data_IF_171847714878
#
_entry.id   IF_171847714878
#
_cell.length_a   1.000
_cell.length_b   1.000
_cell.length_c   1.000
_cell.angle_alpha   90.00
_cell.angle_beta   90.00
_cell.angle_gamma   90.00
#
_symmetry.space_group_name_H-M   'P 1'
#
loop_
_entity.id
_entity.type
_entity.pdbx_description
1 polymer ?
#
# COMPACT_ATOMS: atom_id res chain seq x y z
N UNK A 1 -37.53 -26.02 -26.03
CA UNK A 1 -37.70 -24.81 -25.53
C UNK A 1 -38.39 -24.36 -24.04
N UNK A 2 -39.19 -25.20 -23.60
CA UNK A 2 -39.13 -25.04 -21.85
C UNK A 2 -38.32 -25.07 -21.34
N UNK A 3 -37.07 -25.85 -21.13
CA UNK A 3 -35.64 -26.18 -20.48
C UNK A 3 -35.32 -24.85 -20.37
N UNK A 4 -34.91 -23.98 -21.15
CA UNK A 4 -34.62 -22.33 -21.16
C UNK A 4 -35.60 -21.70 -20.94
N UNK A 5 -36.55 -21.50 -20.10
CA UNK A 5 -38.23 -21.39 -19.55
C UNK A 5 -37.55 -21.31 -17.98
N UNK A 6 -37.67 -22.11 -17.86
CA UNK A 6 -37.47 -22.63 -16.16
C UNK A 6 -36.04 -22.05 -15.82
N UNK A 7 -35.08 -22.06 -16.13
CA UNK A 7 -33.68 -21.33 -16.21
C UNK A 7 -33.91 -19.76 -16.03
N UNK A 8 -34.81 -19.48 -16.21
CA UNK A 8 -35.06 -18.04 -16.39
C UNK A 8 -35.99 -17.41 -15.09
N UNK A 9 -36.41 -18.31 -14.61
CA UNK A 9 -37.12 -18.13 -13.31
C UNK A 9 -36.40 -18.56 -11.74
N UNK A 10 -35.39 -19.25 -11.71
CA UNK A 10 -34.51 -19.30 -10.81
C UNK A 10 -34.19 -18.37 -10.41
N UNK A 11 -34.46 -17.44 -9.15
CA UNK A 11 -33.74 -16.68 -8.43
C UNK A 11 -32.38 -16.48 -8.28
N UNK A 12 -32.06 -15.51 -8.65
CA UNK A 12 -30.72 -15.34 -8.62
C UNK A 12 -29.73 -14.73 -7.71
N UNK A 13 -29.11 -15.56 -7.04
CA UNK A 13 -28.21 -15.28 -6.18
C UNK A 13 -27.03 -14.40 -6.43
N UNK A 14 -27.01 -12.74 -5.60
CA UNK A 14 -26.13 -12.55 -6.05
C UNK A 14 -25.00 -12.32 -5.12
N UNK A 15 -23.85 -13.02 -5.05
CA UNK A 15 -22.82 -12.90 -4.08
C UNK A 15 -21.31 -13.00 -4.83
N UNK A 16 -20.71 -12.56 -4.56
CA UNK A 16 -18.93 -12.55 -4.82
C UNK A 16 -18.08 -13.65 -3.25
N UNK A 17 -17.17 -14.43 -4.22
CA UNK A 17 -16.56 -14.93 -3.49
C UNK A 17 -14.87 -14.42 -3.93
N UNK A 18 -14.34 -13.65 -3.17
CA UNK A 18 -12.91 -13.29 -3.09
C UNK A 18 -11.72 -14.55 -3.29
N UNK A 19 -10.98 -15.09 -4.00
CA UNK A 19 -10.08 -16.10 -3.72
C UNK A 19 -8.48 -15.29 -3.97
N UNK A 20 -8.59 -13.63 -3.91
CA UNK A 20 -7.34 -12.83 -4.38
C UNK A 20 -7.03 -12.28 -3.37
N UNK A 21 -5.71 -11.90 -3.16
CA UNK A 21 -5.30 -11.11 -1.97
C UNK A 21 -5.33 -9.35 -2.59
N UNK A 22 -5.68 -9.47 -3.73
CA UNK A 22 -5.60 -8.16 -4.10
C UNK A 22 -6.55 -7.21 -4.48
N UNK A 23 -7.67 -8.16 -4.87
CA UNK A 23 -8.88 -7.66 -5.74
C UNK A 23 -9.36 -6.36 -4.30
N UNK A 24 -9.69 -5.11 -4.89
CA UNK A 24 -10.27 -3.54 -3.81
C UNK A 24 -11.50 -3.73 -4.06
N UNK A 25 -11.43 -4.05 -5.37
CA UNK A 25 -13.53 -3.89 -6.13
C UNK A 25 -13.58 -4.47 -7.35
N UNK A 26 -14.57 -5.35 -7.24
CA UNK A 26 -15.25 -5.85 -8.47
C UNK A 26 -16.60 -5.78 -9.11
N UNK A 27 -16.77 -5.58 -10.09
CA UNK A 27 -18.36 -5.73 -10.52
C UNK A 27 -18.76 -7.00 -11.18
N UNK A 28 -19.86 -7.08 -10.53
CA UNK A 28 -20.66 -8.42 -10.49
C UNK A 28 -21.03 -8.34 -12.10
N UNK A 29 -20.46 -9.59 -12.44
CA UNK A 29 -21.20 -10.13 -13.89
C UNK A 29 -22.67 -10.08 -13.91
N UNK A 30 -23.25 -9.29 -13.96
CA UNK A 30 -24.94 -9.94 -14.21
C UNK A 30 -25.25 -10.67 -15.34
N UNK A 31 -25.90 -11.63 -16.12
CA UNK A 31 -26.13 -11.79 -16.89
C UNK A 31 -27.19 -11.54 -17.59
N UNK A 32 -27.49 -11.24 -19.14
CA UNK A 32 -28.34 -10.91 -19.95
C UNK A 32 -28.57 -9.02 -19.81
N UNK A 33 -27.49 -8.55 -19.78
CA UNK A 33 -27.61 -6.70 -20.10
C UNK A 33 -27.94 -6.28 -18.74
N UNK A 34 -27.04 -6.72 -17.74
CA UNK A 34 -27.51 -6.29 -16.26
C UNK A 34 -28.99 -6.38 -15.33
N UNK A 35 -29.66 -6.84 -15.94
CA UNK A 35 -31.26 -7.22 -15.55
C UNK A 35 -31.20 -8.10 -13.86
N UNK A 36 -31.13 -7.25 -12.83
CA UNK A 36 -31.81 -7.72 -11.76
C UNK A 36 -32.67 -8.30 -11.69
N UNK A 37 -33.67 -9.63 -11.27
CA UNK A 37 -34.67 -9.60 -11.34
C UNK A 37 -35.53 -9.29 -9.57
N UNK A 38 -36.65 -9.48 -9.80
CA UNK A 38 -37.22 -9.12 -8.38
C UNK A 38 -36.98 -10.54 -7.96
N UNK A 39 -36.87 -10.21 -6.35
CA UNK A 39 -36.68 -11.57 -5.70
C UNK A 39 -34.95 -12.33 -5.70
N UNK A 40 -34.60 -11.69 -6.58
CA UNK A 40 -33.15 -11.82 -5.85
C UNK A 40 -32.80 -11.81 -4.86
N UNK A 41 -31.64 -12.82 -4.70
CA UNK A 41 -30.93 -12.46 -2.96
C UNK A 41 -29.29 -11.58 -3.41
N UNK A 42 -28.92 -10.73 -2.66
CA UNK A 42 -28.29 -10.37 -2.15
C UNK A 42 -27.68 -10.95 -0.94
N UNK A 43 -26.30 -11.88 -1.73
CA UNK A 43 -25.21 -11.85 0.29
C UNK A 43 -24.16 -11.05 -0.08
N UNK A 44 -23.93 -10.64 1.06
CA UNK A 44 -22.52 -9.43 1.04
C UNK A 44 -22.05 -9.75 2.47
N UNK A 45 -20.48 -10.40 2.26
CA UNK A 45 -20.03 -11.03 3.39
C UNK A 45 -19.27 -9.93 4.55
N UNK A 46 -18.88 -10.75 5.75
CA UNK A 46 -18.49 -9.82 6.48
C UNK A 46 -17.54 -9.01 6.11
N UNK A 47 -16.50 -9.39 5.25
CA UNK A 47 -15.62 -8.42 5.08
C UNK A 47 -15.32 -7.74 3.60
N UNK A 48 -16.69 -7.16 2.92
CA UNK A 48 -17.13 -6.83 1.86
C UNK A 48 -18.66 -5.34 2.32
N UNK A 49 -18.41 -4.59 1.22
CA UNK A 49 -19.41 -4.06 1.23
C UNK A 49 -19.81 -4.44 -0.58
N UNK A 50 -21.09 -3.82 -0.47
CA UNK A 50 -21.66 -3.82 -1.88
C UNK A 50 -22.73 -2.83 -2.34
N UNK A 51 -22.08 -2.47 -3.61
CA UNK A 51 -22.63 -0.50 -4.16
C UNK A 51 -23.54 -1.11 -5.14
N UNK A 52 -24.81 -0.30 -4.96
CA UNK A 52 -25.72 -0.50 -6.06
C UNK A 52 -25.58 0.80 -7.25
N UNK A 53 -25.65 0.43 -8.20
CA UNK A 53 -25.64 1.59 -9.28
C UNK A 53 -26.89 1.39 -10.14
N UNK A 54 -27.47 2.73 -10.74
CA UNK A 54 -28.82 2.41 -11.26
C UNK A 54 -28.63 4.33 -11.84
N UNK A 55 -28.89 3.51 -13.33
CA UNK A 55 -28.33 5.06 -14.08
C UNK A 55 -27.29 5.80 -14.21
N UNK A 56 -25.99 5.22 -14.41
CA UNK A 56 -24.99 5.82 -13.47
C UNK A 56 -24.49 6.65 -12.23
N UNK A 57 -25.79 6.49 -11.22
CA UNK A 57 -25.74 6.77 -9.74
C UNK A 57 -25.84 5.31 -8.70
N UNK A 58 -25.68 6.00 -8.00
CA UNK A 58 -25.30 5.22 -6.73
C UNK A 58 -26.71 5.27 -6.13
N UNK A 59 -26.87 3.92 -6.31
CA UNK A 59 -28.38 3.86 -5.58
C UNK A 59 -28.56 3.32 -3.88
N UNK A 60 -27.94 2.66 -3.80
CA UNK A 60 -27.72 1.84 -2.33
C UNK A 60 -26.47 1.29 -1.99
N UNK A 61 -26.07 1.16 -0.61
CA UNK A 61 -24.83 0.56 -0.14
C UNK A 61 -25.54 -0.58 0.54
N UNK A 62 -25.14 -1.54 0.76
CA UNK A 62 -25.30 -2.66 1.44
C UNK A 62 -24.29 -3.42 2.01
N UNK A 63 -24.78 -3.09 3.65
CA UNK A 63 -23.25 -3.97 4.79
C UNK A 63 -23.59 -5.00 5.05
N UNK A 64 -22.39 -6.07 5.24
CA UNK A 64 -22.79 -7.37 5.59
C UNK A 64 -24.09 -7.54 5.90
N UNK A 65 -24.50 -8.63 4.84
CA UNK A 65 -25.77 -9.53 5.52
C UNK A 65 -26.73 -10.21 4.11
N UNK A 66 -27.58 -10.51 4.41
CA UNK A 66 -28.50 -11.14 3.18
C UNK A 66 -29.68 -10.67 2.71
N UNK A 67 -29.57 -9.75 1.75
CA UNK A 67 -30.49 -9.05 1.39
C UNK A 67 -31.55 -9.71 -0.16
N UNK A 68 -33.44 -9.37 0.64
CA UNK A 68 -34.06 -10.21 -0.25
C UNK A 68 -34.26 -8.46 -1.74
N UNK A 69 -33.92 -8.78 -2.39
CA UNK A 69 -34.16 -7.49 -3.63
C UNK A 69 -35.16 -7.46 -4.31
N UNK A 70 -35.94 -6.75 -3.50
CA UNK A 70 -37.50 -6.17 -3.28
C UNK A 70 -37.90 -4.84 -3.16
N UNK A 71 -38.89 -3.86 -3.48
CA UNK A 71 -39.21 -2.87 -3.32
C UNK A 71 -39.30 -2.21 -2.13
N UNK A 72 -39.66 -3.34 -1.14
CA UNK A 72 -40.03 -3.23 0.56
C UNK A 72 -38.83 -2.74 1.34
N UNK A 73 -37.66 -3.16 0.96
CA UNK A 73 -36.72 -3.33 1.53
C UNK A 73 -35.29 -2.50 1.04
N UNK A 74 -35.87 -1.58 -0.05
CA UNK A 74 -34.60 -0.97 -0.47
C UNK A 74 -35.13 0.83 -0.47
N UNK A 75 -34.74 1.45 0.47
CA UNK A 75 -35.89 2.45 0.50
C UNK A 75 -34.81 3.72 -0.26
N UNK A 76 -33.62 3.77 -0.77
CA UNK A 76 -33.62 4.41 -1.75
C UNK A 76 -34.34 4.17 -3.09
N UNK A 77 -34.20 3.29 -3.35
CA UNK A 77 -34.67 2.71 -4.99
C UNK A 77 -36.57 2.38 -5.01
N UNK A 78 -37.03 2.82 -3.53
CA UNK A 78 -38.40 3.31 -3.34
C UNK A 78 -39.05 5.09 -3.96
N UNK A 79 -37.87 5.68 -3.66
CA UNK A 79 -37.71 7.16 -4.10
C UNK A 79 -37.27 7.33 -5.52
N UNK A 80 -37.19 6.36 -6.44
CA UNK A 80 -36.69 6.31 -7.77
C UNK A 80 -38.60 5.94 -8.12
N UNK A 81 -39.50 6.92 -8.42
CA UNK A 81 -40.91 6.84 -8.78
C UNK A 81 -40.79 5.74 -9.70
N UNK A 82 -39.95 5.69 -10.85
CA UNK A 82 -39.75 4.20 -11.92
C UNK A 82 -39.48 3.22 -11.41
N UNK A 83 -39.09 3.04 -10.32
CA UNK A 83 -38.84 1.55 -9.50
C UNK A 83 -40.12 0.67 -9.59
N UNK A 84 -41.43 1.35 -9.20
CA UNK A 84 -42.55 0.96 -9.15
C UNK A 84 -43.27 0.16 -10.57
N UNK A 85 -42.74 0.87 -11.47
CA UNK A 85 -42.70 -0.01 -13.06
C UNK A 85 -41.37 -1.00 -13.18
N UNK A 86 -40.38 -0.80 -13.05
CA UNK A 86 -39.13 -1.27 -13.37
C UNK A 86 -39.11 -2.42 -13.35
N UNK A 87 -39.89 -3.83 -12.49
CA UNK A 87 -40.29 -4.70 -12.14
C UNK A 87 -40.75 -5.60 -13.56
N UNK A 88 -41.32 -4.67 -14.14
CA UNK A 88 -41.89 -5.37 -15.99
C UNK A 88 -40.84 -5.39 -16.63
N UNK A 89 -40.31 -4.49 -16.83
CA UNK A 89 -38.71 -4.21 -17.73
C UNK A 89 -37.43 -4.59 -17.04
N UNK A 90 -36.83 -5.48 -17.79
CA UNK A 90 -35.69 -5.52 -17.47
C UNK A 90 -34.88 -4.38 -17.08
N UNK A 91 -34.42 -4.37 -15.55
CA UNK A 91 -33.76 -2.72 -15.23
C UNK A 91 -32.27 -3.24 -15.06
N UNK A 92 -31.45 -1.91 -16.28
CA UNK A 92 -30.12 -1.92 -15.76
C UNK A 92 -29.63 -1.46 -14.76
N UNK A 93 -28.85 -2.89 -13.74
CA UNK A 93 -28.31 -2.27 -12.82
C UNK A 93 -27.06 -2.32 -12.47
N UNK A 94 -25.85 -1.91 -12.65
CA UNK A 94 -24.79 -2.38 -11.82
C UNK A 94 -24.52 -2.50 -10.20
N UNK A 95 -23.36 -3.92 -10.11
CA UNK A 95 -23.69 -4.37 -8.77
C UNK A 95 -21.98 -4.43 -8.36
N UNK A 96 -21.67 -3.52 -7.10
CA UNK A 96 -20.04 -3.55 -7.75
C UNK A 96 -19.85 -3.96 -5.71
N UNK A 97 -18.85 -5.32 -5.64
CA UNK A 97 -18.49 -5.51 -4.29
C UNK A 97 -17.41 -4.82 -3.73
N UNK A 98 -16.89 -4.28 -2.92
CA UNK A 98 -16.23 -3.56 -2.56
C UNK A 98 -15.59 -4.32 -0.87
N UNK A 99 -13.86 -5.07 -1.18
CA UNK A 99 -13.56 -5.68 0.00
C UNK A 99 -13.13 -4.34 1.02
N UNK A 100 -13.63 -4.62 2.44
CA UNK A 100 -13.14 -4.28 3.76
C UNK A 100 -11.76 -4.87 3.98
N UNK A 101 -11.40 -6.59 3.74
CA UNK A 101 -10.71 -6.98 4.75
C UNK A 101 -9.19 -5.29 4.41
N UNK A 102 -8.16 -5.89 5.11
CA UNK A 102 -7.11 -5.40 5.52
C UNK A 102 -6.09 -5.64 3.87
N UNK A 103 -5.58 -5.11 3.71
CA UNK A 103 -4.77 -5.48 2.77
C UNK A 103 -3.40 -5.22 3.29
N UNK A 104 -2.89 -6.36 3.96
CA UNK A 104 -1.40 -6.38 4.26
C UNK A 104 -0.36 -6.32 3.48
N UNK A 105 1.05 -6.36 4.02
CA UNK A 105 2.37 -6.27 3.45
C UNK A 105 2.70 -5.26 2.07
N UNK A 106 1.76 -4.35 2.11
CA UNK A 106 2.01 -3.40 0.54
C UNK A 106 3.27 -3.15 1.60
N UNK A 107 4.34 -2.72 -0.14
CA UNK A 107 5.56 -2.28 -0.05
C UNK A 107 5.89 -0.92 -0.31
N UNK A 108 7.21 0.04 0.25
CA UNK A 108 7.12 1.31 -0.17
C UNK A 108 8.57 1.77 0.01
N UNK A 109 8.77 2.26 -1.20
CA UNK A 109 10.35 2.14 -0.91
C UNK A 109 10.98 3.43 -2.17
N UNK A 110 12.19 4.20 -1.63
CA UNK A 110 12.71 5.65 -2.64
C UNK A 110 13.51 4.64 -3.94
N UNK A 111 12.72 4.63 -5.00
CA UNK A 111 13.30 4.67 -6.12
C UNK A 111 14.58 5.61 -6.56
N UNK A 112 14.61 6.91 -5.90
CA UNK A 112 16.17 7.33 -6.38
C UNK A 112 16.32 7.71 -4.63
N UNK A 113 17.64 7.79 -4.23
CA UNK A 113 18.12 8.34 -2.56
C UNK A 113 17.57 9.91 -2.86
N UNK A 114 16.71 10.11 -1.71
CA UNK A 114 15.87 11.56 -1.03
C UNK A 114 17.53 12.08 -0.68
N UNK A 115 18.00 14.04 -0.71
CA UNK A 115 19.04 14.28 -0.67
C UNK A 115 18.16 14.49 1.01
N UNK A 116 18.79 14.99 1.78
CA UNK A 116 18.96 15.95 2.90
C UNK A 116 20.18 16.36 3.81
N UNK A 117 20.12 17.16 4.33
CA UNK A 117 21.04 17.93 5.12
C UNK A 117 21.35 17.63 6.51
N UNK A 118 22.46 17.07 6.57
CA UNK A 118 22.76 16.00 8.10
C UNK A 118 23.70 17.30 8.97
N UNK A 119 23.09 17.21 9.98
CA UNK A 119 24.56 17.84 10.75
C UNK A 119 25.90 17.47 11.02
N UNK A 120 26.32 16.24 11.09
CA UNK A 120 27.38 16.05 11.23
C UNK A 120 28.25 15.52 9.86
N UNK A 121 27.31 15.20 8.61
CA UNK A 121 28.08 14.76 7.18
C UNK A 121 27.48 16.41 6.37
N UNK A 122 26.71 16.93 6.64
CA UNK A 122 26.23 18.08 5.52
C UNK A 122 25.04 17.79 4.66
N UNK A 123 25.80 17.24 3.28
CA UNK A 123 24.22 17.03 2.49
C UNK A 123 24.74 15.76 2.20
N UNK A 124 23.46 14.57 2.81
CA UNK A 124 23.61 13.08 2.60
C UNK A 124 22.31 12.65 1.38
N UNK A 125 22.56 11.33 1.09
CA UNK A 125 21.48 10.44 0.48
C UNK A 125 21.27 9.56 1.11
N UNK A 126 19.96 9.92 1.53
CA UNK A 126 19.17 8.20 1.92
C UNK A 126 17.81 7.26 1.04
N UNK A 127 17.91 6.26 1.28
CA UNK A 127 17.39 5.33 0.76
C UNK A 127 16.61 4.51 1.66
N UNK A 128 15.70 4.44 1.49
CA UNK A 128 14.61 3.71 2.55
C UNK A 128 13.51 3.24 1.92
N UNK A 129 12.87 2.28 2.72
CA UNK A 129 12.05 1.11 2.61
C UNK A 129 11.17 0.84 3.51
N UNK A 130 9.84 -0.18 3.68
CA UNK A 130 9.12 -0.33 4.48
C UNK A 130 8.00 -0.73 3.70
N UNK A 131 7.04 -1.45 5.11
CA UNK A 131 5.73 -2.01 4.55
C UNK A 131 4.64 -0.85 5.08
N UNK A 132 2.98 -0.96 4.68
CA UNK A 132 2.16 -0.68 4.82
C UNK A 132 0.87 -1.63 5.08
N UNK A 133 -0.52 -0.69 5.46
CA UNK A 133 -1.49 -1.77 5.38
C UNK A 133 -2.44 -0.66 5.41
N UNK A 134 -3.36 -1.09 4.94
CA UNK A 134 -4.81 -0.40 4.96
C UNK A 134 -6.19 -1.31 4.60
N UNK A 135 -7.03 -0.16 4.45
CA UNK A 135 -8.59 -1.25 4.40
C UNK A 135 -9.16 0.03 3.88
N UNK A 136 -10.42 -0.52 3.12
CA UNK A 136 -11.68 0.59 2.45
C UNK A 136 -12.51 1.09 3.45
N UNK A 137 -12.81 2.46 3.85
CA UNK A 137 -13.26 2.71 5.00
C UNK A 137 -14.76 3.01 4.46
N UNK A 138 -14.29 3.66 3.56
CA UNK A 138 -15.52 4.43 2.64
C UNK A 138 -15.73 4.15 1.04
N UNK A 139 -16.35 2.88 1.20
CA UNK A 139 -16.44 1.82 -0.49
C UNK A 139 -16.96 3.45 -1.67
N UNK A 140 -18.42 4.45 -0.98
CA UNK A 140 -18.84 4.84 -1.82
C UNK A 140 -17.53 6.05 -2.30
N UNK A 141 -16.97 6.63 -1.67
CA UNK A 141 -15.55 7.63 -1.78
C UNK A 141 -14.73 7.21 -2.54
N UNK A 142 -14.45 5.73 -2.34
CA UNK A 142 -13.29 4.89 -3.20
C UNK A 142 -13.69 4.84 -4.82
N UNK A 143 -15.36 4.69 -4.97
CA UNK A 143 -15.87 4.66 -6.05
C UNK A 143 -15.88 5.87 -6.83
N UNK A 144 -15.84 6.70 -6.26
CA UNK A 144 -15.99 8.36 -6.95
C UNK A 144 -14.84 8.67 -7.38
N UNK A 145 -13.45 8.80 -6.70
CA UNK A 145 -12.42 9.02 -6.43
C UNK A 145 -11.56 8.19 -7.33
N UNK A 146 -11.41 7.04 -7.33
CA UNK A 146 -10.51 6.44 -7.90
C UNK A 146 -10.76 5.08 -8.85
N UNK A 147 -12.06 4.59 -8.75
CA UNK A 147 -12.68 3.04 -9.41
C UNK A 147 -13.44 3.46 -10.94
N UNK A 148 -14.58 4.70 -10.58
CA UNK A 148 -14.93 4.69 -11.49
C UNK A 148 -15.91 3.83 -11.70
N UNK A 149 -15.58 3.55 -12.94
CA UNK A 149 -16.50 2.39 -14.15
C UNK A 149 -15.76 1.39 -14.71
N UNK A 150 -14.39 1.38 -13.67
CA UNK A 150 -14.09 -0.27 -14.17
C UNK A 150 -14.04 -1.46 -13.27
N UNK A 151 -14.03 -2.17 -14.20
CA UNK A 151 -14.67 -3.84 -14.11
C UNK A 151 -14.08 -4.37 -12.95
N UNK A 152 -12.79 -4.36 -12.55
CA UNK A 152 -12.23 -4.57 -11.37
C UNK A 152 -11.23 -3.40 -11.02
N UNK A 153 -10.94 -3.10 -9.82
CA UNK A 153 -9.99 -2.17 -9.44
C UNK A 153 -9.13 -3.14 -8.11
N UNK A 154 -7.81 -3.25 -8.79
CA UNK A 154 -6.50 -3.81 -7.89
C UNK A 154 -5.82 -3.10 -7.27
N UNK A 155 -4.85 -3.33 -5.65
CA UNK A 155 -4.07 -2.63 -5.22
C UNK A 155 -2.93 -2.25 -6.40
N UNK A 156 -2.76 -2.78 -7.22
CA UNK A 156 -1.57 -2.28 -7.95
C UNK A 156 -2.21 -1.15 -8.88
N UNK A 157 -3.59 -0.88 -9.29
CA UNK A 157 -4.16 0.48 -9.57
C UNK A 157 -4.03 1.87 -8.99
N UNK A 158 -4.06 1.33 -7.27
CA UNK A 158 -3.46 2.60 -6.91
C UNK A 158 -2.01 2.72 -6.11
N UNK A 159 -1.32 1.71 -6.19
CA UNK A 159 0.45 1.15 -5.86
C UNK A 159 1.04 2.38 -5.80
N UNK A 160 1.44 2.96 -7.09
CA UNK A 160 1.93 4.45 -7.12
C UNK A 160 1.59 5.21 -7.10
N UNK A 161 0.47 5.81 -7.15
CA UNK A 161 -0.10 7.11 -6.42
C UNK A 161 0.39 6.69 -4.64
N UNK A 162 -0.05 5.95 -4.00
CA UNK A 162 0.39 5.46 -2.53
C UNK A 162 1.72 5.76 -2.29
N UNK A 163 2.91 5.17 -3.39
CA UNK A 163 3.91 5.30 -2.99
C UNK A 163 4.17 6.69 -2.82
N UNK A 164 3.99 7.13 -3.89
CA UNK A 164 4.37 8.70 -4.22
C UNK A 164 3.64 9.37 -2.86
N UNK A 165 2.84 9.42 -2.48
CA UNK A 165 2.30 10.26 -1.16
C UNK A 165 3.14 9.71 0.04
N UNK A 166 3.43 8.62 0.07
CA UNK A 166 4.22 7.84 1.11
C UNK A 166 5.48 8.61 1.29
N UNK A 167 6.37 8.51 0.20
CA UNK A 167 7.48 8.93 -0.16
C UNK A 167 7.65 10.35 0.54
N UNK A 168 6.91 11.30 -0.46
CA UNK A 168 6.64 12.87 -0.36
C UNK A 168 6.25 13.02 1.66
N UNK A 169 5.59 12.54 2.53
CA UNK A 169 5.52 12.31 3.71
C UNK A 169 6.59 11.77 4.40
N UNK A 170 7.25 10.98 4.43
CA UNK A 170 8.64 10.12 4.60
C UNK A 170 9.92 11.46 4.72
N UNK A 171 9.66 11.97 3.67
CA UNK A 171 10.79 13.12 3.23
C UNK A 171 11.22 13.94 4.14
N UNK A 172 9.44 14.58 4.68
CA UNK A 172 9.02 15.96 5.31
C UNK A 172 9.07 15.95 6.88
N UNK A 173 8.72 13.91 7.02
CA UNK A 173 8.82 13.88 8.30
C UNK A 173 10.36 13.80 8.68
N UNK A 174 11.32 13.33 7.56
CA UNK A 174 12.76 12.65 8.32
C UNK A 174 13.12 14.57 7.99
N UNK A 175 13.10 14.79 7.06
CA UNK A 175 13.50 16.08 7.13
C UNK A 175 13.09 17.02 8.41
N UNK A 176 12.04 17.21 8.46
CA UNK A 176 11.29 18.31 9.79
C UNK A 176 12.17 17.57 11.14
N UNK A 177 12.49 16.16 11.18
CA UNK A 177 12.93 15.65 12.39
C UNK A 177 14.07 15.70 13.44
N UNK A 178 15.28 16.50 12.50
CA UNK A 178 16.48 17.22 13.04
C UNK A 178 17.12 15.74 13.31
N UNK A 179 17.11 14.62 13.16
CA UNK A 179 18.03 13.82 13.81
C UNK A 179 18.96 13.36 13.21
N UNK A 180 19.77 13.44 13.39
CA UNK A 180 21.07 12.99 12.82
C UNK A 180 21.20 11.69 12.21
N UNK A 181 21.94 11.70 10.90
CA UNK A 181 21.93 9.88 10.24
C UNK A 181 21.77 8.56 10.93
N UNK A 182 23.17 9.07 11.76
CA UNK A 182 23.46 7.84 12.43
C UNK A 182 22.57 7.51 13.57
N UNK A 183 21.70 8.16 13.94
CA UNK A 183 20.67 8.44 15.04
C UNK A 183 19.28 7.44 14.60
N UNK A 184 19.56 7.87 12.86
CA UNK A 184 17.57 7.60 12.53
C UNK A 184 17.07 6.38 12.61
N UNK A 185 18.27 5.43 12.94
CA UNK A 185 17.97 3.77 12.77
C UNK A 185 17.51 3.73 14.54
N UNK A 186 17.60 4.43 15.36
CA UNK A 186 17.00 4.11 16.88
C UNK A 186 15.87 4.61 16.97
N UNK A 187 15.42 5.47 16.03
CA UNK A 187 13.74 6.17 15.80
C UNK A 187 13.19 5.66 14.77
N UNK A 188 13.04 4.63 14.51
CA UNK A 188 12.05 4.43 13.16
C UNK A 188 10.74 4.05 13.65
N UNK A 189 10.46 3.75 15.28
CA UNK A 189 9.16 3.96 15.58
C UNK A 189 8.69 5.42 15.81
N UNK A 190 9.15 5.91 16.06
CA UNK A 190 8.66 7.77 16.44
C UNK A 190 8.06 8.29 14.99
N UNK A 191 9.74 7.44 13.81
CA UNK A 191 9.14 8.33 12.61
C UNK A 191 8.44 7.68 12.13
N UNK A 192 7.84 6.42 12.26
CA UNK A 192 6.80 5.24 11.60
C UNK A 192 5.28 6.03 11.89
N UNK A 193 5.34 6.82 13.29
CA UNK A 193 4.08 7.13 14.06
C UNK A 193 3.58 7.91 13.27
N UNK A 194 4.96 9.34 13.12
CA UNK A 194 4.68 10.57 12.82
C UNK A 194 4.09 10.76 11.13
N UNK A 195 4.58 9.81 10.46
CA UNK A 195 4.51 9.67 9.16
C UNK A 195 3.13 8.47 9.22
N UNK A 196 2.72 8.38 9.69
CA UNK A 196 1.19 7.51 9.70
C UNK A 196 0.28 8.56 9.96
N UNK A 197 0.66 9.15 10.91
CA UNK A 197 -0.67 10.61 11.40
C UNK A 197 -0.62 11.77 10.41
N UNK A 198 0.21 11.77 9.43
CA UNK A 198 0.57 12.80 8.47
C UNK A 198 -0.42 12.13 7.01
N UNK A 199 0.13 10.96 6.74
CA UNK A 199 -0.70 9.66 5.80
C UNK A 199 -2.31 9.62 6.35
N UNK A 200 -2.67 9.48 7.71
CA UNK A 200 -3.96 9.07 7.87
C UNK A 200 -5.13 9.98 6.81
N UNK A 201 -4.86 11.16 6.69
CA UNK A 201 -5.87 12.09 6.25
C UNK A 201 -5.73 11.80 4.86
N UNK A 202 -4.83 12.05 3.86
CA UNK A 202 -4.86 12.17 2.77
C UNK A 202 -5.16 10.54 1.60
N UNK A 203 -5.19 9.28 3.07
CA UNK A 203 -5.61 7.73 2.80
C UNK A 203 -7.01 8.11 2.99
N UNK A 204 -7.55 8.80 4.06
CA UNK A 204 -8.97 9.17 3.72
C UNK A 204 -9.91 10.08 2.66
N UNK A 205 -9.05 10.48 1.94
CA UNK A 205 -9.19 11.52 0.68
C UNK A 205 -9.44 10.86 -0.07
N UNK A 206 -9.14 9.60 -0.56
CA UNK A 206 -9.52 8.15 -1.22
C UNK A 206 -10.75 7.09 -0.61
N UNK A 207 -10.99 6.97 0.85
CA UNK A 207 -12.02 6.50 0.92
C UNK A 207 -11.23 5.22 1.74
N UNK A 208 -9.95 4.92 1.95
CA UNK A 208 -9.22 4.32 2.63
C UNK A 208 -8.63 4.92 3.98
N UNK A 209 -8.56 3.75 5.15
CA UNK A 209 -7.93 4.27 6.09
C UNK A 209 -6.75 3.16 6.35
N UNK A 210 -5.52 4.12 7.00
CA UNK A 210 -4.18 3.40 7.26
C UNK A 210 -4.16 2.67 8.28
N UNK A 211 -3.26 1.76 8.12
CA UNK A 211 -4.08 0.70 9.42
C UNK A 211 -2.65 0.86 10.39
N UNK A 212 -1.55 0.07 9.90
CA UNK A 212 -0.07 -0.24 9.77
C UNK A 212 0.38 0.92 8.87
N UNK A 213 1.92 1.44 9.19
CA UNK A 213 3.17 2.24 8.54
C UNK A 213 4.61 1.46 9.50
N UNK A 214 5.38 1.14 8.66
CA UNK A 214 6.93 0.55 9.31
C UNK A 214 7.74 1.33 8.07
N UNK A 215 8.48 1.81 8.58
CA UNK A 215 9.88 1.88 8.24
C UNK A 215 10.97 1.14 8.45
N UNK A 216 11.03 -0.02 7.47
CA UNK A 216 11.80 -1.26 7.79
C UNK A 216 13.61 -0.65 7.61
N UNK A 217 14.01 0.18 6.88
CA UNK A 217 15.59 0.33 6.47
C UNK A 217 15.28 1.82 6.21
N UNK A 218 16.50 2.55 6.77
CA UNK A 218 16.99 3.72 5.70
C UNK A 218 18.41 3.04 6.02
N UNK A 219 18.54 3.89 4.92
CA UNK A 219 20.65 3.22 4.56
C UNK A 219 20.49 4.34 3.68
N UNK A 220 22.19 4.77 4.20
CA UNK A 220 23.09 5.91 3.78
C UNK A 220 23.84 4.99 2.31
N UNK A 221 23.91 5.96 1.26
CA UNK A 221 24.57 5.25 -0.14
C UNK A 221 25.92 4.87 0.58
N UNK A 222 26.33 3.64 -0.08
CA UNK A 222 27.45 2.40 -0.20
C UNK A 222 29.37 2.91 0.03
N UNK A 223 29.14 4.40 -0.32
CA UNK A 223 30.20 5.13 -0.60
C UNK A 223 30.12 6.02 0.59
N UNK A 224 29.11 6.36 1.05
CA UNK A 224 29.05 7.30 1.92
C UNK A 224 29.36 5.99 3.70
N UNK A 225 28.95 5.19 3.09
CA UNK A 225 29.13 3.71 4.31
C UNK A 225 30.45 3.67 4.36
N UNK A 226 31.54 3.63 3.14
CA UNK A 226 32.71 3.01 3.11
C UNK A 226 33.37 4.42 3.97
N UNK A 227 32.90 5.33 3.48
CA UNK A 227 33.68 7.21 4.34
C UNK A 227 33.60 7.05 5.85
N UNK A 228 32.36 6.57 5.95
CA UNK A 228 31.81 6.56 7.40
C UNK A 228 32.44 5.70 8.06
N UNK A 229 33.16 4.50 7.71
CA UNK A 229 34.12 3.26 8.36
C UNK A 229 35.35 3.85 8.10
N UNK A 230 35.88 4.45 7.03
CA UNK A 230 36.95 4.84 7.16
C UNK A 230 37.38 5.87 8.08
N UNK A 231 36.38 7.14 8.40
CA UNK A 231 36.46 7.69 9.92
C UNK A 231 36.70 6.91 10.99
N UNK A 232 35.55 6.20 11.42
CA UNK A 232 35.28 5.65 12.46
C UNK A 232 36.51 4.50 12.49
N UNK A 233 37.64 4.12 11.69
CA UNK A 233 38.69 3.50 11.68
C UNK A 233 40.07 4.41 12.34
N UNK A 234 39.68 5.43 12.01
CA UNK A 234 40.52 6.70 11.91
C UNK A 234 40.83 7.09 13.64
N UNK A 235 39.48 7.13 13.46
CA UNK A 235 38.73 7.59 15.04
C UNK A 235 39.31 6.96 16.46
N UNK A 236 39.13 5.02 15.71
CA UNK A 236 39.55 4.53 17.00
C UNK A 236 41.28 4.38 17.04
N UNK A 237 41.70 4.00 15.74
CA UNK A 237 43.04 4.58 15.63
C UNK A 237 43.54 5.83 15.96
N UNK A 238 42.85 6.95 16.55
CA UNK A 238 43.43 8.30 16.63
C UNK A 238 44.26 8.58 18.06
N UNK A 239 43.56 7.63 18.83
CA UNK A 239 44.40 7.19 20.06
C UNK A 239 45.25 6.44 20.30
N UNK A 240 45.89 5.78 18.95
CA UNK A 240 46.93 4.59 19.05
C UNK A 240 47.42 4.88 17.99
N UNK A 241 47.71 6.32 17.25
CA UNK A 241 48.50 6.29 16.03
C UNK A 241 50.11 5.59 16.51
N UNK A 242 50.31 6.04 17.11
CA UNK A 242 52.14 5.76 17.82
C UNK A 242 52.22 4.27 17.81
N UNK A 243 50.83 3.68 18.27
CA UNK A 243 51.39 1.90 18.54
C UNK A 243 50.56 1.12 16.50
N UNK A 244 49.76 2.00 16.28
CA UNK A 244 49.84 1.30 15.39
C UNK A 244 50.60 1.60 13.83
N UNK A 245 51.57 3.02 13.81
CA UNK A 245 52.64 3.07 13.21
C UNK A 245 53.60 2.27 13.62
N UNK A 246 53.85 2.00 14.72
CA UNK A 246 55.37 1.10 15.04
C UNK A 246 54.49 -0.39 14.95
N UNK A 247 52.85 -1.05 14.78
CA UNK A 247 52.71 -2.51 14.65
C UNK A 247 53.15 -2.42 12.77
N UNK A 248 52.49 -1.33 11.97
CA UNK A 248 52.95 -1.73 10.64
C UNK A 248 54.19 -1.39 10.16
N UNK A 249 55.22 -0.93 10.77
CA UNK A 249 56.29 -0.77 10.74
C UNK A 249 56.90 -1.97 11.05
N UNK A 250 56.83 -2.42 12.63
CA UNK A 250 57.28 -3.78 12.29
C UNK A 250 56.59 -4.88 11.86
N UNK A 251 55.76 -5.04 10.96
CA UNK A 251 54.87 -5.51 10.24
C UNK A 251 55.93 -5.87 8.62
N UNK A 252 55.99 -4.50 7.98
CA UNK A 252 56.99 -4.29 7.20
C UNK A 252 58.43 -4.93 7.24
N UNK A 253 59.04 -4.68 8.28
CA UNK A 253 60.15 -5.12 8.61
C UNK A 253 60.13 -6.49 8.36
N UNK A 254 58.88 -7.19 9.25
CA UNK A 254 59.09 -8.98 9.11
C UNK A 254 59.04 -9.30 7.81
N UNK A 255 58.14 -8.51 6.75
CA UNK A 255 57.70 -8.65 5.42
C UNK A 255 59.24 -8.45 4.35
N UNK A 256 59.69 -7.63 4.78
CA UNK A 256 61.23 -7.25 4.28
C UNK A 256 62.34 -8.75 4.62
N UNK A 257 62.03 -9.09 5.96
CA UNK A 257 62.98 -9.44 6.56
C UNK A 257 62.96 -11.36 5.44
N UNK A 258 61.48 -11.42 5.42
CA UNK A 258 60.77 -13.10 4.79
C UNK A 258 61.24 -12.82 3.35
N UNK A 259 61.26 -11.23 2.61
CA UNK A 259 61.65 -11.65 1.10
C UNK A 259 63.27 -11.30 0.48
N UNK A 260 64.08 -11.06 1.78
CA UNK A 260 65.30 -11.11 1.26
C UNK A 260 66.14 -13.12 1.34
N UNK A 261 65.09 -14.09 0.39
CA UNK A 261 65.45 -15.19 0.38
C UNK A 261 65.83 -15.40 -0.92
N UNK A 262 65.32 -14.62 -2.02
CA UNK A 262 64.71 -14.58 -3.63
C UNK A 262 66.18 -13.84 -4.31
N UNK A 263 67.21 -13.78 -4.03
CA UNK A 263 68.46 -12.71 -4.52
C UNK A 263 69.98 -13.10 -4.04
N UNK A 264 70.02 -14.58 -4.65
CA UNK A 264 71.44 -14.76 -4.10
C UNK A 264 72.01 -16.07 -4.58
N UNK A 265 72.12 -15.95 -6.33
CA UNK A 265 72.76 -16.59 -7.44
C UNK A 265 73.16 -16.13 -8.73
N UNK A 266 74.24 -15.34 -8.90
CA UNK A 266 75.27 -15.57 -10.19
C UNK A 266 76.46 -15.82 -9.26
#
# INVERSE_FOLDING_TARGET
>A
MAFNFIKRQLLKVIEWTDDTQNTILYRFDVPDRYAIMRGSQLTVRESQVCIFVVEGKIADVFTPGRYKLDTENLPVLTALYSWKYAFETPYTGEVYFVNTKQFTNQKWGTSNPIMMRDKDFGVIRLRGYGIYSYKVEDAVKLMRELSGTNQQFLTENIADQLRKMILSTVTDVIAESGIAALDLATQYDELSGSTKDRLADKFTEYGFKLIDFYIENLSLPEEVEKTLDTRTSMGVLGDKMGTFTQYQAAHAMREAANNQGAGGSL
#
